data_IF_057406467106
#
_entry.id   IF_057406467106
#
_cell.length_a   1.000
_cell.length_b   1.000
_cell.length_c   1.000
_cell.angle_alpha   90.00
_cell.angle_beta   90.00
_cell.angle_gamma   90.00
#
_symmetry.space_group_name_H-M   'P 1'
#
loop_
_entity.id
_entity.type
_entity.pdbx_description
1 polymer ?
#
# COMPACT_ATOMS: atom_id res chain seq x y z
N UNK A 1 -1.03 10.11 10.85
CA UNK A 1 -2.34 10.11 10.62
C UNK A 1 -3.69 9.52 11.37
N UNK A 2 -4.61 10.04 10.97
CA UNK A 2 -5.58 9.62 12.14
C UNK A 2 -5.94 8.14 11.80
N UNK A 3 -6.72 8.04 12.56
CA UNK A 3 -7.49 6.26 12.71
C UNK A 3 -8.17 5.79 11.27
N UNK A 4 -8.98 6.88 10.71
CA UNK A 4 -9.59 6.71 9.10
C UNK A 4 -8.66 6.40 8.23
N UNK A 5 -7.55 7.11 8.31
CA UNK A 5 -6.41 7.00 7.05
C UNK A 5 -5.80 6.11 6.96
N UNK A 6 -4.97 5.38 8.85
CA UNK A 6 -4.53 4.76 8.61
C UNK A 6 -5.40 3.03 8.24
N UNK A 7 -6.62 3.10 8.75
CA UNK A 7 -7.54 1.98 7.87
C UNK A 7 -7.20 1.89 6.67
N UNK A 8 -7.61 2.73 5.90
CA UNK A 8 -7.47 3.13 4.36
C UNK A 8 -6.12 2.59 3.52
N UNK A 9 -5.07 3.04 3.83
CA UNK A 9 -3.57 2.79 3.83
C UNK A 9 -3.27 1.41 3.93
N UNK A 10 -3.93 0.79 5.32
CA UNK A 10 -3.86 -0.75 5.38
C UNK A 10 -4.80 -1.32 4.27
N UNK A 11 -5.90 -1.21 4.26
CA UNK A 11 -6.64 -2.07 3.41
C UNK A 11 -5.98 -1.73 1.91
N UNK A 12 -5.60 -0.75 1.21
CA UNK A 12 -4.49 -0.72 0.35
C UNK A 12 -3.27 -1.58 0.20
N UNK A 13 -2.46 -2.02 1.38
CA UNK A 13 -1.86 -2.76 1.39
C UNK A 13 -1.96 -4.20 1.49
N UNK A 14 -2.92 -4.14 2.25
CA UNK A 14 -3.52 -5.66 2.06
C UNK A 14 -4.26 -6.00 1.03
N UNK A 15 -5.07 -5.01 0.09
CA UNK A 15 -4.78 -5.63 -1.63
C UNK A 15 -3.97 -5.67 -2.05
N UNK A 16 -2.93 -5.19 -1.93
CA UNK A 16 -1.54 -5.31 -2.81
C UNK A 16 -0.68 -6.81 -2.50
N UNK A 17 -1.09 -7.31 -1.21
CA UNK A 17 -0.75 -8.39 -0.56
C UNK A 17 -0.99 -9.82 -1.11
N UNK A 18 -2.48 -9.40 -0.41
CA UNK A 18 -3.52 -10.99 -0.79
C UNK A 18 -4.25 -10.89 -1.89
N UNK A 19 -4.21 -9.71 -2.66
CA UNK A 19 -5.33 -9.77 -4.16
C UNK A 19 -4.39 -9.80 -5.51
N UNK A 20 -2.99 -9.00 -5.03
CA UNK A 20 -1.95 -9.02 -5.84
C UNK A 20 -2.77 -8.64 -7.18
N UNK A 21 -3.34 -7.41 -7.51
CA UNK A 21 -3.54 -6.75 -8.62
C UNK A 21 -3.36 -6.15 -9.49
N UNK A 22 -3.69 -6.08 -10.30
CA UNK A 22 -3.10 -5.93 -12.10
C UNK A 22 -2.81 -4.57 -11.89
N UNK A 23 -2.28 -3.36 -13.03
CA UNK A 23 -2.38 -2.16 -12.91
C UNK A 23 -3.09 -1.28 -13.47
N UNK A 24 -4.32 -1.99 -13.77
CA UNK A 24 -5.77 -1.73 -14.36
C UNK A 24 -6.71 -1.23 -12.73
N UNK A 25 -6.65 -2.22 -11.74
CA UNK A 25 -7.22 -2.24 -10.80
C UNK A 25 -6.71 -1.31 -9.77
N UNK A 26 -5.17 -0.90 -9.65
CA UNK A 26 -4.24 -0.18 -9.17
C UNK A 26 -4.95 1.31 -9.44
N UNK A 27 -5.24 1.19 -10.97
CA UNK A 27 -5.23 2.53 -11.26
C UNK A 27 -6.94 2.90 -10.64
N UNK A 28 -7.48 2.00 -10.69
CA UNK A 28 -9.11 2.32 -10.50
C UNK A 28 -9.25 2.63 -8.55
N UNK A 29 -8.29 2.40 -7.58
CA UNK A 29 -8.11 2.66 -6.46
C UNK A 29 -7.92 4.36 -6.59
N UNK A 30 -8.82 5.15 -5.42
CA UNK A 30 -8.97 6.61 -5.27
C UNK A 30 -7.58 7.14 -5.01
N UNK A 31 -7.67 8.09 -5.81
CA UNK A 31 -6.81 9.09 -5.74
C UNK A 31 -5.89 9.29 -4.41
N UNK A 32 -7.19 9.86 -3.59
CA UNK A 32 -6.84 10.24 -2.47
C UNK A 32 -6.17 9.40 -1.23
N UNK A 33 -6.53 7.50 -1.40
CA UNK A 33 -5.96 6.85 -1.11
C UNK A 33 -4.15 6.37 -1.71
N UNK A 34 -3.90 6.42 -2.82
CA UNK A 34 -2.72 6.17 -3.47
C UNK A 34 -1.75 7.92 -2.88
N UNK A 35 -2.58 9.14 -3.20
CA UNK A 35 -1.91 10.05 -2.36
C UNK A 35 -1.38 9.83 -0.67
N UNK A 36 -1.93 9.33 -0.19
CA UNK A 36 -1.97 9.05 1.33
C UNK A 36 -0.64 8.04 1.48
N UNK A 37 -0.94 7.24 1.08
CA UNK A 37 0.33 6.11 1.22
C UNK A 37 1.69 6.01 0.64
N UNK A 38 1.71 7.18 -0.56
CA UNK A 38 3.06 8.02 -1.04
C UNK A 38 3.22 9.42 -0.31
N UNK A 39 2.68 9.73 0.89
CA UNK A 39 2.86 10.79 1.69
C UNK A 39 3.46 10.10 2.92
N UNK A 40 3.59 8.86 3.03
CA UNK A 40 4.12 8.34 3.94
C UNK A 40 6.02 7.81 3.66
N UNK A 41 6.42 7.96 4.93
CA UNK A 41 8.12 7.55 4.57
C UNK A 41 8.40 6.22 4.85
N UNK A 42 9.70 5.97 4.72
CA UNK A 42 9.88 4.58 4.00
C UNK A 42 9.61 3.39 5.71
N UNK A 43 9.80 4.14 6.92
CA UNK A 43 9.93 3.84 7.90
C UNK A 43 8.30 3.57 8.55
N UNK A 44 7.72 4.35 8.01
CA UNK A 44 6.12 4.39 8.61
C UNK A 44 5.25 3.19 7.33
N UNK A 45 5.55 3.29 6.32
CA UNK A 45 4.77 2.38 5.12
C UNK A 45 5.41 0.67 5.60
N UNK A 46 6.63 0.60 6.27
CA UNK A 46 7.75 -0.38 6.71
C UNK A 46 6.51 -1.06 7.41
N UNK A 47 6.52 -0.44 8.62
CA UNK A 47 5.69 -0.85 9.87
C UNK A 47 3.92 -0.92 9.77
N UNK A 48 3.44 -0.18 8.43
CA UNK A 48 2.35 -0.30 8.22
C UNK A 48 1.76 -1.66 7.46
N UNK A 49 2.84 -2.07 6.85
CA UNK A 49 2.67 -3.54 6.31
C UNK A 49 3.04 -4.58 6.84
N UNK A 50 3.74 -4.31 7.97
CA UNK A 50 4.22 -5.32 9.04
C UNK A 50 3.09 -4.99 9.80
N UNK A 51 2.71 -4.51 10.28
CA UNK A 51 1.14 -4.76 10.88
C UNK A 51 -0.04 -5.81 10.31
N UNK A 52 -0.06 -4.98 8.71
CA UNK A 52 -1.20 -5.61 8.13
C UNK A 52 -0.82 -6.82 7.67
N UNK A 53 0.30 -7.85 7.65
CA UNK A 53 0.76 -8.44 7.59
C UNK A 53 0.29 -9.96 9.36
N UNK A 54 0.68 -8.56 9.72
CA UNK A 54 0.06 -10.10 10.98
C UNK A 54 -1.71 -10.22 11.37
N UNK A 55 -2.19 -9.38 10.56
CA UNK A 55 -3.89 -9.45 10.70
C UNK A 55 -4.27 -10.49 9.52
N UNK A 56 -4.06 -10.03 8.03
CA UNK A 56 -4.04 -11.29 6.94
C UNK A 56 -4.22 -13.10 7.43
N UNK A 57 -4.39 -13.28 7.24
CA UNK A 57 -4.34 -14.87 7.23
C UNK A 57 -3.76 -15.47 5.72
N UNK A 58 -2.90 -15.65 6.07
CA UNK A 58 -2.00 -17.18 5.12
C UNK A 58 -1.42 -16.57 4.06
N UNK A 59 -0.87 -15.63 3.94
CA UNK A 59 0.19 -14.47 2.85
C UNK A 59 1.52 -14.00 3.46
N UNK A 60 2.44 -13.83 3.47
CA UNK A 60 3.30 -13.57 3.77
C UNK A 60 4.17 -13.10 2.80
N UNK A 61 4.35 -12.14 2.18
CA UNK A 61 4.82 -11.93 1.14
C UNK A 61 6.54 -11.18 1.66
N UNK A 62 7.57 -10.38 0.62
CA UNK A 62 8.60 -10.14 1.28
C UNK A 62 8.61 -8.79 1.15
N UNK A 63 8.26 -8.08 2.32
CA UNK A 63 8.04 -6.46 3.22
C UNK A 63 8.74 -5.47 1.66
N UNK A 64 9.90 -5.80 1.12
CA UNK A 64 10.57 -5.26 0.62
C UNK A 64 9.95 -5.00 -1.25
N UNK A 65 9.51 -6.03 -1.31
CA UNK A 65 8.79 -6.02 -2.55
C UNK A 65 7.56 -5.59 -2.58
N UNK A 66 6.68 -5.57 -1.39
CA UNK A 66 5.64 -4.70 -1.13
C UNK A 66 5.70 -2.98 -1.53
N UNK A 67 7.04 -2.88 -0.31
CA UNK A 67 7.33 -1.27 -0.50
C UNK A 67 7.89 -1.04 -1.65
N UNK A 68 8.56 -1.47 -2.88
CA UNK A 68 8.99 -1.30 -4.21
C UNK A 68 8.02 -1.18 -4.87
N UNK A 69 6.61 -2.08 -5.16
CA UNK A 69 5.76 -2.10 -6.04
C UNK A 69 4.69 -0.40 -5.35
N UNK A 70 4.55 0.06 -3.94
CA UNK A 70 4.48 1.36 -3.57
C UNK A 70 4.76 2.05 -4.48
N UNK A 71 6.24 2.31 -4.18
CA UNK A 71 7.14 3.30 -4.99
C UNK A 71 7.07 2.99 -6.41
N UNK A 72 6.86 2.16 -6.70
CA UNK A 72 6.82 2.33 -8.28
C UNK A 72 5.19 2.98 -8.56
N UNK A 73 4.02 2.47 -7.98
CA UNK A 73 2.68 3.65 -7.84
C UNK A 73 2.69 4.57 -8.16
N UNK A 74 3.76 5.45 -6.74
CA UNK A 74 3.86 6.25 -6.30
C UNK A 74 5.19 7.60 -7.51
N UNK A 75 5.72 6.71 -8.11
CA UNK A 75 6.32 7.23 -9.17
C UNK A 75 5.48 7.38 -10.50
N UNK A 76 4.78 6.76 -10.68
CA UNK A 76 3.65 6.72 -11.40
C UNK A 76 2.79 7.89 -11.77
N UNK A 77 2.65 8.25 -10.14
CA UNK A 77 1.53 9.44 -10.04
C UNK A 77 2.11 10.75 -9.98
N UNK A 78 3.28 10.72 -9.78
CA UNK A 78 4.26 11.92 -10.70
C UNK A 78 4.30 12.28 -11.95
N UNK A 79 4.44 11.51 -12.79
CA UNK A 79 4.58 11.41 -13.65
C UNK A 79 3.48 12.11 -14.76
N UNK A 80 2.07 12.13 -14.35
CA UNK A 80 1.14 12.24 -15.24
C UNK A 80 0.96 13.96 -14.36
#
# INVERSE_FOLDING_TARGET
MDFYSIALVRNFIRFLIEDNPTDEEIENVPLDIKEKVCSLNDEELLQLIKETEEFISSIKKDEKEVVEKIKSICNKLVSD
#
